data_IF_596847750009
#
_entry.id   IF_596847750009
#
_cell.length_a   1.000
_cell.length_b   1.000
_cell.length_c   1.000
_cell.angle_alpha   90.00
_cell.angle_beta   90.00
_cell.angle_gamma   90.00
#
_symmetry.space_group_name_H-M   'P 1'
#
loop_
_entity.id
_entity.type
_entity.pdbx_description
1 polymer ?
#
# COMPACT_ATOMS: atom_id res chain seq x y z
N UNK A 1 -24.90 17.81 30.61
CA UNK A 1 -24.04 16.82 30.18
C UNK A 1 -23.90 17.05 28.49
N UNK A 2 -22.09 17.70 28.49
CA UNK A 2 -21.57 17.96 27.49
C UNK A 2 -20.73 17.06 26.88
N UNK A 3 -21.27 17.32 25.38
CA UNK A 3 -19.59 17.04 24.58
C UNK A 3 -20.04 15.37 24.60
N UNK A 4 -20.54 14.29 23.49
CA UNK A 4 -19.91 13.52 23.20
C UNK A 4 -20.27 13.26 21.73
N UNK A 5 -19.76 14.25 20.91
CA UNK A 5 -19.90 14.23 19.33
C UNK A 5 -19.07 14.70 18.03
N UNK A 6 -17.83 14.51 18.73
CA UNK A 6 -16.60 15.19 17.57
C UNK A 6 -15.60 14.45 17.94
N UNK A 7 -15.45 12.87 18.13
CA UNK A 7 -14.37 12.08 17.96
C UNK A 7 -14.37 11.10 16.98
N UNK A 8 -15.45 10.99 15.77
CA UNK A 8 -15.36 10.19 14.78
C UNK A 8 -14.56 11.12 13.39
N UNK A 9 -13.96 11.57 13.46
CA UNK A 9 -13.80 12.72 12.08
C UNK A 9 -12.09 12.58 12.27
N UNK A 10 -11.53 12.30 13.12
CA UNK A 10 -9.84 12.16 13.11
C UNK A 10 -9.41 10.87 12.56
N UNK A 11 -10.10 9.76 12.38
CA UNK A 11 -9.81 8.40 12.44
C UNK A 11 -9.19 7.97 11.01
N UNK A 12 -9.23 9.06 9.94
CA UNK A 12 -8.94 8.39 8.23
C UNK A 12 -7.75 9.62 7.85
N UNK A 13 -6.75 10.20 8.65
CA UNK A 13 -6.06 11.54 8.45
C UNK A 13 -4.71 10.46 8.65
N UNK A 14 -4.56 9.55 10.24
CA UNK A 14 -3.23 8.46 10.24
C UNK A 14 -3.13 7.69 9.51
N UNK A 15 -3.93 6.97 8.54
CA UNK A 15 -3.24 6.54 7.39
C UNK A 15 -2.31 6.45 6.25
N UNK A 16 -2.25 8.19 6.30
CA UNK A 16 -1.23 8.46 5.01
C UNK A 16 -0.01 8.82 6.00
N UNK A 17 0.47 7.57 7.01
CA UNK A 17 1.74 7.94 7.42
C UNK A 17 2.44 6.57 7.40
N UNK A 18 2.05 5.79 6.09
CA UNK A 18 2.85 4.53 5.82
C UNK A 18 2.57 4.69 4.10
N UNK A 19 1.76 5.45 3.63
CA UNK A 19 1.82 5.51 2.15
C UNK A 19 2.91 6.77 1.72
N UNK A 20 3.97 6.29 1.07
CA UNK A 20 4.74 7.00 0.87
C UNK A 20 4.41 8.40 -0.34
N UNK A 21 4.11 9.41 0.54
CA UNK A 21 3.15 10.39 -0.18
C UNK A 21 4.20 10.95 -1.40
N UNK A 22 3.99 10.04 -2.84
CA UNK A 22 4.89 10.44 -3.97
C UNK A 22 4.31 11.75 -4.95
N UNK A 23 3.61 12.16 -4.22
CA UNK A 23 3.38 13.80 -4.94
C UNK A 23 4.21 14.80 -4.55
N UNK A 24 4.66 15.04 -3.61
CA UNK A 24 5.96 15.49 -2.88
C UNK A 24 7.21 15.40 -3.88
N UNK A 25 7.41 14.72 -4.25
CA UNK A 25 8.94 14.18 -5.01
C UNK A 25 8.57 14.32 -6.54
N UNK A 26 6.84 13.96 -6.93
CA UNK A 26 6.48 14.21 -7.94
C UNK A 26 6.41 15.28 -8.46
N UNK A 27 5.96 16.59 -7.57
CA UNK A 27 5.87 18.20 -7.70
C UNK A 27 7.04 18.94 -7.72
N UNK A 28 8.34 18.17 -7.22
CA UNK A 28 10.13 17.99 -7.34
C UNK A 28 10.44 18.36 -8.53
N UNK A 29 10.10 16.77 -8.96
CA UNK A 29 10.70 16.54 -10.17
C UNK A 29 10.27 17.34 -11.56
N UNK A 30 8.59 17.26 -11.37
CA UNK A 30 8.20 18.64 -12.42
C UNK A 30 8.99 20.02 -12.35
N UNK A 31 8.91 20.42 -11.69
CA UNK A 31 9.88 21.79 -11.38
C UNK A 31 10.88 21.80 -11.84
N UNK A 32 12.26 20.60 -11.65
CA UNK A 32 13.37 20.72 -12.56
C UNK A 32 13.44 20.42 -13.48
N UNK A 33 12.49 18.79 -14.08
CA UNK A 33 12.07 18.52 -15.43
C UNK A 33 11.74 19.89 -17.06
N UNK A 34 10.41 20.96 -16.11
CA UNK A 34 10.44 22.14 -16.50
C UNK A 34 11.86 23.17 -17.44
N UNK A 35 13.19 23.03 -16.00
CA UNK A 35 14.13 23.59 -16.66
C UNK A 35 15.58 22.80 -17.30
N UNK A 36 15.27 21.60 -18.01
CA UNK A 36 15.77 21.20 -19.15
C UNK A 36 15.97 20.47 -20.27
N UNK A 37 16.43 20.34 -21.13
CA UNK A 37 16.47 20.03 -22.38
C UNK A 37 15.37 18.66 -22.72
N UNK A 38 14.22 18.96 -22.72
CA UNK A 38 13.06 17.96 -22.71
C UNK A 38 13.51 16.29 -23.61
N UNK A 39 14.37 16.93 -24.67
CA UNK A 39 15.07 15.96 -25.88
C UNK A 39 16.21 15.54 -25.27
N UNK A 40 16.85 15.70 -24.65
CA UNK A 40 17.91 14.74 -23.54
C UNK A 40 17.90 13.55 -23.56
N UNK A 41 18.66 12.84 -23.57
CA UNK A 41 18.71 11.80 -23.46
C UNK A 41 17.96 11.00 -21.69
N UNK A 42 18.76 11.55 -20.91
CA UNK A 42 18.37 11.45 -19.28
C UNK A 42 17.26 12.47 -18.94
N UNK A 43 16.48 13.19 -19.50
CA UNK A 43 15.66 13.95 -19.31
C UNK A 43 14.24 13.14 -19.63
N UNK A 44 14.30 12.24 -20.64
CA UNK A 44 13.30 11.41 -21.50
C UNK A 44 13.70 9.77 -20.49
N UNK A 45 14.59 9.73 -20.04
CA UNK A 45 14.59 8.42 -19.10
C UNK A 45 14.19 8.66 -18.02
N UNK A 46 14.74 9.35 -17.27
CA UNK A 46 13.71 10.33 -16.05
C UNK A 46 12.18 10.25 -16.08
N UNK A 47 11.76 10.55 -17.14
CA UNK A 47 10.23 11.22 -17.37
C UNK A 47 9.67 9.69 -17.73
N UNK A 48 9.87 8.79 -18.12
CA UNK A 48 9.80 7.51 -18.00
C UNK A 48 9.61 6.53 -16.85
N UNK A 49 10.41 6.53 -16.19
CA UNK A 49 10.68 6.44 -14.85
C UNK A 49 10.02 6.68 -13.74
N UNK A 50 9.04 8.42 -13.75
CA UNK A 50 8.44 8.86 -12.77
C UNK A 50 6.68 8.17 -13.51
N UNK A 51 6.68 8.08 -14.90
CA UNK A 51 5.10 7.17 -15.04
C UNK A 51 5.14 6.37 -14.88
N UNK A 52 6.48 5.24 -14.77
CA UNK A 52 5.97 4.04 -14.55
C UNK A 52 5.83 3.86 -13.14
N UNK A 53 7.08 5.00 -11.97
CA UNK A 53 6.47 4.92 -10.76
C UNK A 53 4.94 5.40 -10.15
N UNK A 54 4.44 6.33 -10.82
CA UNK A 54 2.95 6.58 -10.85
C UNK A 54 2.09 5.04 -11.45
N UNK A 55 2.16 4.85 -12.33
CA UNK A 55 1.64 3.43 -12.83
C UNK A 55 1.64 2.84 -11.48
N UNK A 56 2.63 2.10 -11.12
CA UNK A 56 2.94 1.14 -10.12
C UNK A 56 2.49 0.90 -8.49
N UNK A 57 2.61 2.60 -8.07
CA UNK A 57 1.93 3.30 -6.91
C UNK A 57 0.63 3.33 -7.10
N UNK A 58 -0.57 3.87 -8.04
CA UNK A 58 -1.97 3.51 -8.17
C UNK A 58 -2.22 2.39 -8.32
N UNK A 59 -1.79 1.29 -9.04
CA UNK A 59 -1.79 -0.11 -9.09
C UNK A 59 -2.03 -0.93 -7.98
N UNK A 60 -0.89 -0.55 -6.88
CA UNK A 60 -0.11 -1.45 -5.74
C UNK A 60 -1.33 -1.13 -4.91
N UNK A 61 -1.48 0.44 -4.74
CA UNK A 61 -1.94 0.86 -3.34
C UNK A 61 -3.49 1.06 -3.32
N UNK A 62 -4.27 0.84 -4.96
CA UNK A 62 -5.53 0.10 -4.98
C UNK A 62 -5.87 -0.76 -4.97
N UNK A 63 -5.76 -1.52 -5.71
CA UNK A 63 -5.97 -3.05 -5.98
C UNK A 63 -5.31 -4.31 -5.49
N UNK A 64 -4.36 -4.08 -4.73
CA UNK A 64 -3.34 -4.99 -4.19
C UNK A 64 -3.73 -4.51 -2.81
N UNK A 65 -4.08 -3.48 -2.29
CA UNK A 65 -4.43 -3.43 -0.74
C UNK A 65 -5.98 -3.82 -0.70
N UNK A 66 -6.61 -3.54 -1.38
CA UNK A 66 -8.28 -3.98 -1.42
C UNK A 66 -7.86 -5.68 -1.37
N UNK A 67 -7.33 -5.90 -2.36
CA UNK A 67 -7.22 -7.56 -2.64
C UNK A 67 -7.11 -8.36 -1.38
N UNK A 68 -5.81 -7.77 -0.44
CA UNK A 68 -5.50 -8.26 0.66
C UNK A 68 -6.44 -8.35 1.50
N UNK A 69 -7.16 -7.10 2.11
CA UNK A 69 -8.05 -6.35 2.83
C UNK A 69 -9.41 -7.62 2.89
N UNK A 70 -9.71 -7.93 1.36
CA UNK A 70 -10.95 -8.74 0.97
C UNK A 70 -10.40 -10.41 1.41
N UNK A 71 -9.03 -10.31 1.12
CA UNK A 71 -8.95 -12.02 1.96
C UNK A 71 -8.86 -12.10 3.47
N UNK A 72 -8.11 -11.47 3.96
CA UNK A 72 -8.27 -10.91 5.79
C UNK A 72 -9.82 -11.03 5.80
N UNK A 73 -10.21 -10.15 5.33
CA UNK A 73 -11.77 -10.21 6.12
C UNK A 73 -12.62 -11.59 5.97
N UNK A 74 -12.42 -12.22 4.69
CA UNK A 74 -12.82 -13.64 4.28
C UNK A 74 -12.64 -14.62 5.28
N UNK A 75 -11.10 -14.42 6.00
CA UNK A 75 -10.32 -15.34 6.71
C UNK A 75 -11.01 -14.96 8.20
N UNK A 76 -11.28 -13.60 8.91
CA UNK A 76 -12.18 -13.75 10.00
C UNK A 76 -13.43 -13.92 9.86
N UNK A 77 -14.68 -14.02 8.91
CA UNK A 77 -15.50 -14.06 8.54
C UNK A 77 -15.13 -16.03 9.36
N UNK A 78 -14.57 -16.89 8.30
CA UNK A 78 -14.15 -18.23 8.91
C UNK A 78 -14.17 -18.37 10.70
N UNK A 79 -13.16 -17.57 10.72
CA UNK A 79 -12.92 -17.85 12.10
C UNK A 79 -13.74 -17.02 13.33
N UNK A 80 -15.10 -16.41 13.12
CA UNK A 80 -15.94 -16.06 13.69
C UNK A 80 -15.51 -14.45 14.26
N UNK A 81 -14.34 -14.12 13.46
CA UNK A 81 -13.73 -12.67 14.45
C UNK A 81 -14.28 -11.46 13.57
N UNK A 82 -14.11 -10.17 14.20
CA UNK A 82 -14.67 -9.28 13.74
C UNK A 82 -13.27 -8.59 12.76
N UNK A 83 -13.19 -8.18 11.39
CA UNK A 83 -12.34 -7.49 10.86
C UNK A 83 -11.76 -6.33 11.41
N UNK A 84 -10.46 -5.85 11.68
CA UNK A 84 -10.02 -5.03 11.98
C UNK A 84 -9.42 -3.75 10.93
N UNK A 85 -9.91 -2.25 10.60
CA UNK A 85 -9.93 -1.35 10.15
C UNK A 85 -8.43 -0.85 9.82
N UNK A 86 -7.36 -1.54 11.03
CA UNK A 86 -6.42 -0.91 11.02
C UNK A 86 -5.15 -1.93 10.95
N UNK A 87 -4.50 -1.39 9.98
CA UNK A 87 -2.80 -2.03 9.72
C UNK A 87 -1.92 -3.57 10.10
N UNK A 88 -2.88 -4.07 10.79
CA UNK A 88 -2.10 -5.43 11.95
C UNK A 88 -3.30 -6.38 11.62
N UNK A 89 -4.01 -6.72 9.86
CA UNK A 89 -5.12 -7.30 10.19
C UNK A 89 -4.53 -8.63 9.68
N UNK A 90 -3.23 -9.00 9.52
CA UNK A 90 -2.48 -10.17 8.98
C UNK A 90 -1.99 -10.93 10.84
N UNK A 91 -2.03 -10.55 11.37
CA UNK A 91 -1.36 -10.39 12.76
C UNK A 91 -2.73 -11.21 13.69
N UNK A 92 -3.70 -10.28 13.73
CA UNK A 92 -4.96 -10.09 14.34
C UNK A 92 -5.81 -11.65 13.64
N UNK A 93 -5.69 -11.88 12.58
CA UNK A 93 -5.89 -13.24 12.12
C UNK A 93 -5.29 -14.48 12.26
N UNK A 94 -3.83 -14.21 12.08
CA UNK A 94 -2.83 -15.26 13.32
C UNK A 94 -3.47 -15.63 14.54
N UNK A 95 -3.55 -14.80 15.08
CA UNK A 95 -3.86 -14.80 16.56
C UNK A 95 -5.30 -15.32 16.71
N UNK A 96 -6.01 -14.76 15.76
CA UNK A 96 -7.74 -15.47 15.73
C UNK A 96 -7.75 -16.75 15.01
N UNK A 97 -7.07 -17.00 14.20
CA UNK A 97 -6.82 -18.41 13.88
C UNK A 97 -6.40 -19.23 14.83
N UNK A 98 -5.38 -18.84 16.12
CA UNK A 98 -4.57 -19.74 16.69
C UNK A 98 -5.98 -19.87 18.29
N UNK A 99 -6.43 -19.05 18.11
CA UNK A 99 -7.94 -18.91 19.18
C UNK A 99 -9.18 -18.90 18.53
N UNK A 100 -9.85 -19.32 17.75
CA UNK A 100 -10.97 -19.71 16.78
C UNK A 100 -12.05 -19.69 17.79
N UNK A 101 -13.09 -18.63 17.41
CA UNK A 101 -14.25 -18.64 17.92
C UNK A 101 -15.36 -19.69 17.20
N UNK A 102 -15.15 -20.65 15.71
CA UNK A 102 -15.65 -21.56 15.07
C UNK A 102 -14.97 -22.95 15.78
N UNK A 103 -16.08 -23.72 16.20
CA UNK A 103 -15.33 -25.31 16.83
C UNK A 103 -15.45 -26.44 15.01
N UNK A 104 -15.27 -25.64 13.54
CA UNK A 104 -15.06 -26.38 12.84
C UNK A 104 -13.75 -26.34 12.24
N UNK A 105 -13.20 -27.72 12.11
CA UNK A 105 -11.87 -27.41 11.76
C UNK A 105 -11.72 -26.60 10.14
N UNK A 106 -12.39 -27.12 9.32
CA UNK A 106 -12.27 -27.13 8.08
C UNK A 106 -12.75 -25.44 7.81
N UNK A 107 -13.47 -24.39 8.28
CA UNK A 107 -13.35 -23.23 8.35
C UNK A 107 -12.27 -22.31 9.13
N UNK A 108 -11.44 -23.32 10.29
CA UNK A 108 -10.09 -22.97 10.17
C UNK A 108 -8.99 -22.67 9.32
N UNK A 109 -9.30 -24.13 8.51
CA UNK A 109 -8.36 -24.33 7.50
C UNK A 109 -8.07 -23.28 6.52
N UNK A 110 -9.78 -22.90 6.02
CA UNK A 110 -10.12 -22.45 5.14
C UNK A 110 -9.78 -20.91 5.33
N UNK A 111 -9.64 -20.28 6.94
CA UNK A 111 -8.75 -19.02 6.83
C UNK A 111 -7.30 -19.24 7.13
N UNK A 112 -6.62 -20.20 7.44
CA UNK A 112 -5.07 -20.26 7.13
C UNK A 112 -4.82 -20.13 6.19
N UNK A 113 -5.43 -20.84 4.71
CA UNK A 113 -4.90 -20.92 3.02
C UNK A 113 -5.22 -19.10 2.73
N UNK A 114 -6.98 -18.42 3.10
CA UNK A 114 -6.51 -16.93 3.20
C UNK A 114 -5.52 -16.21 3.57
N UNK A 115 -5.45 -16.82 5.30
CA UNK A 115 -4.08 -15.71 5.76
C UNK A 115 -2.79 -15.88 4.70
N UNK A 116 -2.17 -17.06 3.96
CA UNK A 116 -1.51 -17.66 3.83
C UNK A 116 -1.01 -16.74 2.41
N UNK A 117 -2.42 -16.86 1.61
CA UNK A 117 -2.36 -15.97 0.16
C UNK A 117 -2.45 -14.33 0.49
N UNK A 118 -3.03 -14.00 1.61
CA UNK A 118 -3.01 -12.77 2.10
C UNK A 118 -1.33 -12.11 2.44
N UNK A 119 -0.89 -12.75 2.79
CA UNK A 119 1.00 -12.61 3.35
C UNK A 119 1.51 -12.62 2.21
N UNK A 120 0.92 -13.43 1.10
CA UNK A 120 2.04 -13.92 -0.56
C UNK A 120 1.48 -12.44 -1.24
N UNK A 121 0.28 -11.82 -1.15
CA UNK A 121 -0.03 -10.68 -2.02
C UNK A 121 0.95 -8.95 -1.40
N UNK A 122 0.63 -9.57 0.11
CA UNK A 122 1.49 -8.23 1.13
C UNK A 122 2.71 -8.36 0.70
N UNK A 123 3.63 -9.33 0.87
CA UNK A 123 5.21 -9.50 0.08
C UNK A 123 5.30 -8.83 -1.57
N UNK A 124 4.39 -9.40 -2.19
CA UNK A 124 4.30 -8.34 -3.39
C UNK A 124 4.04 -7.28 -3.21
N UNK A 125 3.21 -6.89 -3.04
CA UNK A 125 2.95 -5.42 -2.60
C UNK A 125 3.89 -4.41 -2.08
N UNK A 126 4.80 -4.97 -0.90
CA UNK A 126 6.03 -4.13 -0.37
C UNK A 126 7.06 -3.99 -1.54
N UNK A 127 6.88 -5.30 -2.59
CA UNK A 127 8.22 -5.30 -3.28
C UNK A 127 7.77 -4.16 -4.47
N UNK A 128 6.66 -4.22 -4.35
CA UNK A 128 6.38 -2.74 -5.90
C UNK A 128 5.89 -1.96 -5.06
N UNK A 129 5.85 -1.89 -4.35
CA UNK A 129 5.21 -0.26 -3.77
C UNK A 129 6.90 -0.04 -2.76
N UNK A 130 8.12 -0.46 -2.89
CA UNK A 130 9.48 0.04 -2.42
C UNK A 130 10.07 0.10 -4.01
N UNK A 131 9.90 -0.34 -4.77
CA UNK A 131 10.25 0.14 -6.40
C UNK A 131 9.59 1.16 -6.74
N UNK A 132 8.36 1.74 -6.44
CA UNK A 132 8.40 3.15 -6.85
C UNK A 132 9.10 4.31 -5.85
N UNK A 133 9.70 3.64 -4.97
CA UNK A 133 10.98 4.67 -4.16
C UNK A 133 11.98 4.48 -5.13
N UNK A 134 12.21 3.64 -5.17
CA UNK A 134 13.52 3.28 -6.11
C UNK A 134 13.45 4.33 -7.38
N UNK A 135 12.39 4.09 -8.03
CA UNK A 135 12.14 4.57 -9.44
C UNK A 135 12.46 6.09 -9.57
N UNK A 136 11.51 6.72 -8.36
CA UNK A 136 11.57 8.01 -8.20
C UNK A 136 13.13 8.81 -7.82
N UNK A 137 14.17 7.67 -6.95
CA UNK A 137 15.02 8.35 -6.86
C UNK A 137 16.34 8.18 -8.01
N UNK A 138 16.22 7.17 -9.00
CA UNK A 138 16.72 7.28 -10.24
C UNK A 138 16.20 8.05 -11.38
N UNK A 139 14.81 8.58 -11.58
CA UNK A 139 14.42 9.59 -12.42
C UNK A 139 14.97 11.11 -11.76
N UNK A 140 14.96 11.37 -10.45
CA UNK A 140 15.37 12.20 -9.57
C UNK A 140 17.20 12.50 -9.81
N UNK A 141 18.13 11.91 -10.17
CA UNK A 141 19.23 11.50 -10.12
C UNK A 141 19.86 11.95 -11.62
N UNK A 142 18.84 11.34 -12.39
CA UNK A 142 18.84 11.60 -14.41
C UNK A 142 18.24 13.02 -14.29
N UNK A 143 17.08 13.51 -13.46
CA UNK A 143 17.02 15.02 -14.14
C UNK A 143 17.69 16.06 -13.49
N UNK A 144 18.59 15.95 -12.67
CA UNK A 144 19.45 16.63 -11.81
C UNK A 144 20.47 16.69 -12.72
N UNK A 145 20.91 15.51 -13.61
CA UNK A 145 22.03 15.51 -14.49
C UNK A 145 21.84 15.80 -15.71
N UNK A 146 20.28 15.79 -16.24
CA UNK A 146 20.16 16.45 -17.90
C UNK A 146 20.56 17.68 -17.60
N UNK A 147 21.24 18.36 -19.55
CA UNK A 147 21.87 19.38 -19.50
C UNK A 147 20.52 19.93 -20.35
#
# INVERSE_FOLDING_TARGET
MKNMMAAAVFGLASMAALAHNIDADITKFEKIHATKDPNSKEAREAKVLIEQARAVYFHSDTVQLLRIRALLNDGFKFVGAQPAFLGSEIKRLEDAIASPKTSDPAMTDAARKLLLQAKAEKAAYDVLHDSVGEKIDQAMKLIEAAK
#
